data_IF_299927767353
#
_entry.id   IF_299927767353
#
_cell.length_a   1.000
_cell.length_b   1.000
_cell.length_c   1.000
_cell.angle_alpha   90.00
_cell.angle_beta   90.00
_cell.angle_gamma   90.00
#
_symmetry.space_group_name_H-M   'P 1'
#
loop_
_entity.id
_entity.type
_entity.pdbx_description
1 polymer ?
#
# COMPACT_ATOMS: atom_id res chain seq x y z
N UNK A 1 -19.55 -23.71 -22.08
CA UNK A 1 -18.56 -22.92 -21.95
C UNK A 1 -17.80 -22.63 -20.50
N UNK A 2 -16.80 -23.10 -20.28
CA UNK A 2 -16.28 -22.91 -18.49
C UNK A 2 -16.40 -21.76 -18.35
N UNK A 3 -17.03 -21.29 -17.35
CA UNK A 3 -17.06 -20.15 -17.19
C UNK A 3 -15.73 -19.55 -16.24
N UNK A 4 -14.67 -18.21 -16.75
CA UNK A 4 -13.52 -18.42 -15.91
C UNK A 4 -13.84 -17.55 -14.20
N UNK A 5 -13.23 -18.17 -13.45
CA UNK A 5 -13.29 -17.93 -12.13
C UNK A 5 -13.27 -16.49 -12.13
N UNK A 6 -13.73 -15.77 -11.60
CA UNK A 6 -13.47 -14.04 -10.85
C UNK A 6 -12.65 -14.05 -10.05
N UNK A 7 -11.56 -15.24 -9.50
CA UNK A 7 -10.56 -15.82 -8.69
C UNK A 7 -9.24 -15.44 -9.88
N UNK A 8 -9.89 -15.89 -10.87
CA UNK A 8 -8.14 -16.71 -11.74
C UNK A 8 -7.44 -15.36 -11.75
N UNK A 9 -5.80 -15.29 -11.82
CA UNK A 9 -4.64 -14.97 -11.69
C UNK A 9 -4.93 -13.75 -13.27
N UNK A 10 -4.80 -12.80 -13.52
CA UNK A 10 -5.00 -11.99 -14.30
C UNK A 10 -3.28 -11.68 -15.59
N UNK A 11 -3.49 -11.38 -16.70
CA UNK A 11 -1.81 -11.29 -17.13
C UNK A 11 -1.84 -9.22 -16.73
N UNK A 12 -0.57 -9.01 -16.40
CA UNK A 12 -0.49 -7.56 -16.05
C UNK A 12 -0.61 -6.86 -17.66
N UNK A 13 -0.47 -7.37 -18.60
CA UNK A 13 -0.49 -6.50 -20.15
C UNK A 13 -1.63 -6.83 -20.77
N UNK A 14 -2.43 -7.81 -20.88
CA UNK A 14 -3.57 -8.22 -21.74
C UNK A 14 -4.92 -8.08 -20.66
N UNK A 15 -4.72 -8.61 -19.27
CA UNK A 15 -5.92 -8.98 -18.34
C UNK A 15 -6.55 -10.22 -18.79
N UNK A 16 -6.20 -11.02 -19.54
CA UNK A 16 -6.80 -12.00 -19.53
C UNK A 16 -6.47 -13.01 -18.59
N UNK A 17 -7.51 -14.11 -18.21
CA UNK A 17 -7.48 -14.77 -17.31
C UNK A 17 -5.59 -16.01 -17.61
N UNK A 18 -4.95 -16.35 -16.60
CA UNK A 18 -3.64 -17.10 -16.79
C UNK A 18 -4.06 -18.98 -16.03
N UNK A 19 -3.30 -19.39 -16.51
CA UNK A 19 -3.37 -20.55 -16.36
C UNK A 19 -2.21 -21.23 -15.85
N UNK A 20 -2.54 -22.19 -14.85
CA UNK A 20 -1.33 -22.54 -14.13
C UNK A 20 0.51 -23.28 -14.97
N UNK A 21 0.97 -23.18 -14.87
CA UNK A 21 2.46 -23.37 -15.51
C UNK A 21 3.66 -24.12 -14.93
N UNK A 22 3.57 -25.16 -14.13
CA UNK A 22 4.88 -25.61 -13.56
C UNK A 22 5.51 -24.66 -12.23
N UNK A 23 6.08 -24.92 -11.75
CA UNK A 23 6.79 -24.43 -10.30
C UNK A 23 8.23 -24.06 -10.96
N UNK A 24 8.94 -22.84 -10.37
CA UNK A 24 10.20 -22.07 -10.24
C UNK A 24 10.84 -23.41 -9.67
N UNK A 25 12.08 -23.68 -9.50
CA UNK A 25 13.10 -24.00 -8.84
C UNK A 25 13.05 -23.99 -7.19
N UNK A 26 12.89 -22.89 -6.88
CA UNK A 26 12.34 -22.29 -5.52
C UNK A 26 10.82 -23.38 -4.93
N UNK A 27 10.25 -23.90 -5.61
CA UNK A 27 8.97 -24.04 -5.66
C UNK A 27 7.91 -22.95 -5.63
N UNK A 28 8.10 -21.85 -6.41
CA UNK A 28 6.96 -20.93 -6.57
C UNK A 28 6.22 -21.23 -8.11
N UNK A 29 4.55 -20.86 -7.84
CA UNK A 29 4.20 -21.33 -8.90
C UNK A 29 4.29 -20.47 -9.95
N UNK A 30 4.65 -21.12 -11.28
CA UNK A 30 4.27 -20.01 -12.08
C UNK A 30 2.81 -20.57 -13.14
N UNK A 31 2.74 -18.69 -13.56
CA UNK A 31 1.29 -18.93 -14.40
C UNK A 31 2.04 -18.48 -16.15
N UNK A 32 1.02 -18.85 -17.01
CA UNK A 32 1.20 -18.62 -18.29
C UNK A 32 -0.37 -18.05 -18.59
N UNK A 33 -0.24 -16.30 -19.47
CA UNK A 33 -1.45 -15.71 -20.02
C UNK A 33 -1.58 -16.90 -21.19
N UNK A 34 -3.22 -17.25 -21.83
CA UNK A 34 -3.07 -17.98 -22.51
C UNK A 34 -3.53 -16.99 -23.93
N UNK A 35 -3.39 -15.62 -23.73
CA UNK A 35 -3.56 -15.11 -25.11
C UNK A 35 -2.51 -14.42 -25.42
N UNK A 36 -1.28 -14.00 -24.28
CA UNK A 36 -0.03 -13.11 -25.21
C UNK A 36 1.03 -14.08 -24.65
N UNK A 37 0.80 -15.38 -23.97
CA UNK A 37 2.09 -16.11 -23.58
C UNK A 37 2.97 -16.07 -22.50
N UNK A 38 2.81 -14.32 -22.03
CA UNK A 38 3.89 -14.35 -20.73
C UNK A 38 3.69 -15.19 -19.73
N UNK A 39 4.68 -15.33 -19.48
CA UNK A 39 4.73 -16.36 -17.71
C UNK A 39 5.32 -15.67 -16.62
N UNK A 40 4.61 -15.89 -15.46
CA UNK A 40 5.39 -14.82 -14.29
C UNK A 40 4.94 -16.04 -13.41
N UNK A 41 5.52 -15.30 -12.27
CA UNK A 41 5.41 -16.16 -10.63
C UNK A 41 4.30 -15.27 -10.04
N UNK A 42 3.14 -14.71 -10.44
CA UNK A 42 2.59 -13.96 -9.72
C UNK A 42 2.48 -13.67 -8.38
N UNK A 43 3.95 -13.54 -7.55
CA UNK A 43 3.93 -13.69 -6.14
C UNK A 43 2.94 -12.66 -5.17
N UNK A 44 2.57 -13.09 -4.43
CA UNK A 44 1.57 -12.68 -3.34
C UNK A 44 2.15 -11.05 -3.11
N UNK A 45 2.62 -10.23 -3.79
CA UNK A 45 3.58 -8.89 -3.75
C UNK A 45 2.29 -7.91 -2.80
N UNK A 46 1.28 -8.08 -3.53
CA UNK A 46 0.15 -7.10 -3.03
C UNK A 46 -0.53 -7.51 -1.58
N UNK A 47 -0.33 -8.94 -1.25
CA UNK A 47 -1.00 -9.13 0.22
C UNK A 47 0.17 -8.78 1.14
N UNK A 48 1.24 -9.06 0.54
CA UNK A 48 3.10 -8.61 1.01
C UNK A 48 2.83 -6.48 1.50
N UNK A 49 2.86 -6.44 0.58
CA UNK A 49 2.72 -4.61 0.65
C UNK A 49 1.69 -4.18 1.55
N UNK A 50 0.07 -4.82 1.13
CA UNK A 50 -0.84 -4.50 2.70
C UNK A 50 -0.46 -4.68 4.09
N UNK A 51 0.45 -5.95 4.50
CA UNK A 51 1.01 -6.31 5.76
C UNK A 51 2.00 -5.02 5.84
N UNK A 52 2.43 -4.45 5.10
CA UNK A 52 3.58 -3.48 5.22
C UNK A 52 2.96 -2.40 5.47
N UNK A 53 1.93 -1.98 4.63
CA UNK A 53 1.22 -0.90 4.94
C UNK A 53 0.64 -0.90 5.98
N UNK A 54 -0.43 -2.21 6.97
CA UNK A 54 -0.65 -2.13 7.50
C UNK A 54 0.26 -2.09 9.10
N UNK A 55 1.42 -2.24 9.05
CA UNK A 55 2.15 -1.94 9.78
C UNK A 55 3.05 -0.93 10.06
N UNK A 56 2.72 -0.40 9.08
CA UNK A 56 3.48 1.29 8.99
C UNK A 56 2.34 2.40 9.47
N UNK A 57 0.91 1.83 9.81
CA UNK A 57 -0.10 2.72 9.51
C UNK A 57 0.17 2.44 11.00
N UNK A 58 -0.17 1.17 11.79
CA UNK A 58 0.10 1.00 12.98
C UNK A 58 0.83 1.52 13.71
N UNK A 59 1.82 1.94 13.02
CA UNK A 59 2.85 2.42 14.07
C UNK A 59 2.93 3.60 13.59
N UNK A 60 2.65 4.29 12.44
CA UNK A 60 2.84 6.04 12.07
C UNK A 60 1.26 6.51 12.84
N UNK A 61 0.45 5.73 13.44
CA UNK A 61 -0.82 6.44 13.84
C UNK A 61 -1.40 5.95 15.65
N UNK A 62 -0.22 4.84 15.96
CA UNK A 62 -0.13 4.49 17.05
C UNK A 62 0.86 5.04 18.08
N UNK A 63 0.70 4.91 19.41
CA UNK A 63 1.67 4.88 20.47
C UNK A 63 2.81 3.86 20.37
N UNK A 64 2.91 3.10 19.62
CA UNK A 64 3.97 1.68 19.97
C UNK A 64 4.83 2.31 18.97
N UNK A 65 6.91 2.04 19.29
CA UNK A 65 7.58 2.43 18.97
C UNK A 65 8.03 1.59 17.71
N UNK A 66 9.13 1.89 16.97
CA UNK A 66 9.14 1.42 15.87
C UNK A 66 9.57 -0.04 15.99
N UNK A 67 10.48 -0.51 17.64
CA UNK A 67 10.87 -1.58 17.71
C UNK A 67 9.87 -2.59 18.09
N UNK A 68 9.32 -2.16 18.49
CA UNK A 68 7.98 -3.11 19.15
C UNK A 68 6.38 -3.01 17.65
N UNK A 69 6.53 -2.48 16.31
CA UNK A 69 6.12 -2.90 15.61
C UNK A 69 6.79 -3.81 14.45
N UNK A 70 7.91 -4.28 14.90
CA UNK A 70 8.82 -5.44 14.07
C UNK A 70 9.01 -6.75 14.99
N UNK A 71 8.44 -7.81 14.50
CA UNK A 71 8.83 -9.37 15.07
C UNK A 71 9.85 -9.69 15.57
N UNK A 72 10.49 -8.79 15.90
CA UNK A 72 12.38 -8.97 15.84
C UNK A 72 13.40 -8.20 17.16
N UNK A 73 11.85 -6.95 17.35
CA UNK A 73 12.48 -5.86 17.72
C UNK A 73 13.29 -4.70 16.82
N UNK A 74 13.29 -5.17 15.61
CA UNK A 74 14.26 -4.39 14.62
C UNK A 74 13.39 -3.37 13.81
N UNK A 75 13.73 -1.49 14.74
CA UNK A 75 13.41 -0.69 14.74
C UNK A 75 13.66 -0.55 12.67
N UNK A 76 15.42 -0.80 12.26
CA UNK A 76 15.82 -0.51 11.30
C UNK A 76 15.04 -1.44 9.93
N UNK A 77 14.75 -2.81 10.36
CA UNK A 77 14.43 -3.37 9.58
C UNK A 77 12.88 -3.08 9.29
N UNK A 78 11.96 -2.85 10.61
CA UNK A 78 10.88 -1.90 9.74
C UNK A 78 11.03 -0.45 9.17
N UNK A 79 12.03 0.38 9.33
CA UNK A 79 12.08 1.66 8.32
C UNK A 79 12.74 0.82 6.94
N UNK A 80 13.19 -0.13 7.16
CA UNK A 80 13.66 -0.18 5.71
C UNK A 80 12.49 -1.30 4.45
N UNK A 81 11.83 -2.21 5.24
CA UNK A 81 10.44 -2.31 4.54
C UNK A 81 9.23 -1.68 4.14
N UNK A 82 9.13 -0.67 5.18
CA UNK A 82 7.48 0.24 5.05
C UNK A 82 8.53 1.53 4.77
N UNK A 83 9.59 1.78 3.92
CA UNK A 83 10.19 2.99 3.20
C UNK A 83 9.25 3.62 2.37
N UNK A 84 8.84 2.72 1.35
CA UNK A 84 7.85 2.69 -0.05
C UNK A 84 6.73 2.97 0.56
N UNK A 85 6.19 3.52 1.93
CA UNK A 85 5.18 3.65 2.00
C UNK A 85 4.91 5.24 2.07
N UNK A 86 6.06 5.78 2.38
CA UNK A 86 6.12 7.41 2.12
C UNK A 86 6.24 8.20 0.75
N UNK A 87 6.05 6.84 -0.10
CA UNK A 87 5.76 7.25 -1.42
C UNK A 87 3.96 6.85 -1.85
N UNK A 88 3.60 7.01 -0.72
CA UNK A 88 2.01 6.68 -1.15
C UNK A 88 1.41 7.78 -1.18
N UNK A 89 0.60 8.30 -2.15
CA UNK A 89 0.26 10.37 -2.27
C UNK A 89 -1.64 9.52 -1.98
N UNK A 90 -2.02 9.83 -0.79
CA UNK A 90 -3.54 9.68 -0.43
C UNK A 90 -4.00 10.47 -1.41
N UNK A 91 -5.60 9.96 -1.57
CA UNK A 91 -6.08 10.77 -2.35
C UNK A 91 -7.00 11.65 -1.47
N UNK A 92 -6.81 12.76 -0.98
CA UNK A 92 -7.47 13.61 -0.74
C UNK A 92 -9.21 14.38 -1.06
N UNK A 93 -10.27 13.96 -1.13
CA UNK A 93 -11.54 14.58 -1.73
C UNK A 93 -11.36 15.90 -1.36
N UNK A 94 -11.56 16.48 -2.81
CA UNK A 94 -12.20 18.27 -2.68
C UNK A 94 -13.19 18.16 -0.99
N UNK A 95 -13.25 19.50 -0.30
CA UNK A 95 -14.46 19.74 0.41
C UNK A 95 -15.77 19.93 -0.53
N UNK A 96 -16.71 19.14 0.52
CA UNK A 96 -18.10 19.26 -0.38
C UNK A 96 -18.45 20.31 0.16
N UNK A 97 -18.41 20.64 1.12
CA UNK A 97 -18.94 22.16 1.57
C UNK A 97 -18.03 23.44 1.77
N UNK A 98 -18.61 24.76 1.77
CA UNK A 98 -18.27 25.94 1.77
C UNK A 98 -18.29 26.35 2.99
N UNK A 99 -17.22 26.60 3.97
CA UNK A 99 -17.31 27.30 4.83
C UNK A 99 -16.58 28.67 4.73
N UNK A 100 -17.81 29.49 5.62
CA UNK A 100 -17.67 30.92 5.58
C UNK A 100 -16.22 31.20 6.61
N UNK A 101 -16.09 30.57 7.76
CA UNK A 101 -15.25 30.66 8.55
C UNK A 101 -14.60 29.10 8.83
N UNK A 102 -12.96 29.25 9.20
CA UNK A 102 -12.20 28.31 9.64
C UNK A 102 -11.16 28.17 10.68
N UNK A 103 -10.61 27.38 11.36
CA UNK A 103 -10.04 27.40 12.16
C UNK A 103 -8.78 27.34 11.99
N UNK A 104 -7.75 27.81 11.80
CA UNK A 104 -6.32 27.63 11.49
C UNK A 104 -5.49 27.38 12.38
N UNK A 105 -4.66 26.54 12.43
CA UNK A 105 -3.72 25.98 13.58
C UNK A 105 -2.33 25.94 12.75
N UNK A 106 -1.07 26.47 13.15
CA UNK A 106 0.18 26.40 12.93
C UNK A 106 1.43 25.29 13.53
N UNK A 107 2.32 24.85 13.01
CA UNK A 107 3.03 24.29 13.41
C UNK A 107 4.18 23.93 12.70
N UNK A 108 5.37 24.98 13.36
CA UNK A 108 7.02 25.18 12.54
C UNK A 108 7.42 24.09 12.67
N UNK A 109 8.21 24.01 11.62
CA UNK A 109 8.91 22.38 11.05
C UNK A 109 10.56 23.00 11.26
N UNK A 110 11.50 22.33 10.92
CA UNK A 110 12.85 22.64 10.42
C UNK A 110 12.65 23.55 9.16
N UNK A 111 14.28 24.60 9.05
CA UNK A 111 14.10 25.17 7.83
C UNK A 111 13.28 26.05 8.00
N UNK A 112 12.64 26.86 8.71
CA UNK A 112 11.64 28.01 8.82
C UNK A 112 10.25 27.49 7.86
N UNK A 113 9.83 26.68 7.54
CA UNK A 113 8.72 26.05 7.48
C UNK A 113 7.44 25.92 8.24
N UNK A 114 6.34 26.07 7.77
CA UNK A 114 5.51 26.36 8.49
C UNK A 114 4.25 25.12 8.48
N UNK A 115 3.80 23.70 8.83
CA UNK A 115 2.52 23.57 8.30
C UNK A 115 0.97 24.36 8.94
N UNK A 116 0.43 24.34 8.03
CA UNK A 116 -0.86 25.22 8.15
C UNK A 116 -1.57 23.93 8.25
N UNK A 117 -2.77 24.12 9.35
CA UNK A 117 -3.99 23.33 9.30
C UNK A 117 -5.10 23.85 9.39
N UNK A 118 -6.33 23.53 8.50
CA UNK A 118 -6.94 24.48 8.62
C UNK A 118 -8.42 23.37 9.04
N UNK A 119 -9.35 23.35 9.94
CA UNK A 119 -10.82 22.49 10.07
C UNK A 119 -11.78 23.85 10.13
N UNK A 120 -13.15 22.77 10.01
CA UNK A 120 -14.30 23.72 9.68
C UNK A 120 -14.88 23.71 11.26
N UNK A 121 -13.92 22.98 12.55
CA UNK A 121 -14.64 23.53 13.57
C UNK A 121 -16.08 22.61 13.76
N UNK A 122 -16.20 21.67 12.69
CA UNK A 122 -17.31 21.18 13.28
C UNK A 122 -16.84 19.40 13.75
N UNK A 123 -16.90 19.33 14.89
CA UNK A 123 -17.11 17.77 15.93
C UNK A 123 -17.99 16.62 15.44
#
# INVERSE_FOLDING_TARGET
MRMKSGKAKKCPICGQSMKKNGRTAKGTRRWKCTACSLSSTMPRETAARGRQLDAFLTWLLGHASQSTCDANGDARALRKRTAWCWNIRPMVPPPTVKHHTVMADGTYMNHDWCLIIAIDGGT
#
